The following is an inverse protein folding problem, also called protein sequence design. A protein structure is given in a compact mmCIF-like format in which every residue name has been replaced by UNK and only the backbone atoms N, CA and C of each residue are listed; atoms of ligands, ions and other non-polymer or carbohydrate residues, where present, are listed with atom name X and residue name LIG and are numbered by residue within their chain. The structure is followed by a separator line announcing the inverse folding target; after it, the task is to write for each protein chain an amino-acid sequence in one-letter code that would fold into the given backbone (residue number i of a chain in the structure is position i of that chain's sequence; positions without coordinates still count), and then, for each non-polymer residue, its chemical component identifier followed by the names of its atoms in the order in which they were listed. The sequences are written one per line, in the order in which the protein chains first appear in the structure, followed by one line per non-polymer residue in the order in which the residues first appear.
data_IF_188871522195
#
_entry.id   IF_188871522195
#
_cell.length_a   1.000
_cell.length_b   1.000
_cell.length_c   1.000
_cell.angle_alpha   90.00
_cell.angle_beta   90.00
_cell.angle_gamma   90.00
#
_symmetry.space_group_name_H-M   'P 1'
#
loop_
_entity.id
_entity.type
_entity.pdbx_description
1 polymer ?
#
# COMPACT_ATOMS: atom_id res chain seq x y z
N UNK A 1 -33.23 -6.38 0.35
CA UNK A 1 -32.03 -5.62 1.24
C UNK A 1 -30.87 -6.40 1.42
N UNK A 2 -31.50 -7.77 0.96
CA UNK A 2 -29.86 -8.90 1.35
C UNK A 2 -29.03 -8.83 -0.04
N UNK A 3 -29.36 -8.98 -1.23
CA UNK A 3 -29.00 -8.70 -2.18
C UNK A 3 -27.39 -7.49 -2.27
N UNK A 4 -27.91 -5.80 -1.63
CA UNK A 4 -27.16 -4.92 -1.48
C UNK A 4 -25.98 -5.57 -0.45
N UNK A 5 -26.37 -6.00 0.26
CA UNK A 5 -25.32 -6.03 1.59
C UNK A 5 -23.94 -7.42 0.96
N UNK A 6 -24.52 -8.11 0.06
CA UNK A 6 -23.30 -9.36 -0.63
C UNK A 6 -22.55 -8.37 -1.65
N UNK A 7 -23.44 -7.52 -2.73
CA UNK A 7 -23.02 -7.24 -3.16
C UNK A 7 -21.74 -6.11 -3.10
N UNK A 8 -22.07 -5.08 -1.47
CA UNK A 8 -21.03 -4.55 -0.70
C UNK A 8 -20.06 -5.28 -0.46
N UNK A 9 -20.11 -5.97 -0.01
CA UNK A 9 -19.47 -6.93 0.75
C UNK A 9 -18.32 -7.39 -0.40
N UNK A 10 -18.46 -7.92 -1.61
CA UNK A 10 -18.08 -8.50 -2.33
C UNK A 10 -16.91 -7.58 -2.89
N UNK A 11 -17.70 -5.96 -2.69
CA UNK A 11 -16.42 -4.91 -3.46
C UNK A 11 -15.60 -4.57 -2.55
N UNK A 12 -16.30 -4.56 -1.12
CA UNK A 12 -15.21 -4.32 -0.41
C UNK A 12 -13.91 -5.12 0.22
N UNK A 13 -14.21 -6.75 -0.28
CA UNK A 13 -13.30 -7.52 -0.44
C UNK A 13 -12.12 -7.17 -1.99
N UNK A 14 -12.80 -7.26 -3.10
CA UNK A 14 -12.01 -6.78 -4.11
C UNK A 14 -11.28 -5.50 -3.86
N UNK A 15 -11.47 -3.97 -2.89
CA UNK A 15 -10.74 -2.88 -2.79
C UNK A 15 -9.86 -3.69 -1.70
N UNK A 16 -9.92 -4.66 -0.83
CA UNK A 16 -9.06 -4.75 0.03
C UNK A 16 -7.86 -5.65 -0.81
N UNK A 17 -8.19 -6.27 -1.45
CA UNK A 17 -7.71 -7.70 -2.51
C UNK A 17 -6.43 -6.07 -3.56
N UNK A 18 -6.88 -5.72 -3.96
CA UNK A 18 -6.63 -4.49 -4.92
C UNK A 18 -5.49 -3.75 -4.38
N UNK A 19 -5.66 -3.01 -3.21
CA UNK A 19 -5.11 -2.17 -1.84
C UNK A 19 -3.58 -3.51 -1.78
N UNK A 20 -3.93 -4.36 -1.18
CA UNK A 20 -3.06 -5.44 -0.46
C UNK A 20 -1.76 -5.66 -1.92
N UNK A 21 -2.48 -6.12 -3.18
CA UNK A 21 -1.33 -6.47 -4.33
C UNK A 21 -0.75 -4.86 -4.57
N UNK A 22 -1.36 -3.80 -4.59
CA UNK A 22 -0.49 -2.55 -4.95
C UNK A 22 0.69 -2.63 -3.62
N UNK A 23 0.41 -2.44 -2.05
CA UNK A 23 0.91 -2.45 -1.00
C UNK A 23 1.95 -3.36 -1.77
N UNK A 24 2.23 -5.20 -2.07
CA UNK A 24 3.11 -5.48 -2.18
C UNK A 24 4.15 -5.29 -3.45
N UNK A 25 3.12 -5.11 -4.24
CA UNK A 25 4.48 -4.76 -5.78
C UNK A 25 5.28 -3.42 -5.53
N UNK A 26 4.80 -2.31 -4.71
CA UNK A 26 5.73 -1.01 -4.04
C UNK A 26 6.65 -1.91 -3.46
N UNK A 27 6.51 -3.21 -2.18
CA UNK A 27 7.21 -3.46 -1.49
C UNK A 27 8.47 -4.34 -2.56
N UNK A 28 7.91 -4.59 -3.51
CA UNK A 28 8.63 -5.73 -4.78
C UNK A 28 9.62 -4.51 -5.62
N UNK A 29 9.05 -3.15 -5.56
CA UNK A 29 9.72 -2.58 -6.35
C UNK A 29 9.31 -0.95 -5.82
N UNK A 30 10.10 -1.05 -4.89
CA UNK A 30 10.47 1.00 -3.69
C UNK A 30 10.75 1.83 -4.81
N UNK A 31 10.64 3.01 -4.31
CA UNK A 31 11.03 4.63 -4.85
C UNK A 31 10.04 4.80 -6.50
N UNK A 32 8.87 3.91 -7.04
CA UNK A 32 8.15 4.26 -7.85
C UNK A 32 7.40 5.51 -7.71
N UNK A 33 6.94 6.30 -8.94
CA UNK A 33 6.08 7.49 -8.71
C UNK A 33 4.54 6.92 -8.98
N UNK A 34 3.84 7.53 -8.81
CA UNK A 34 2.08 7.18 -9.37
C UNK A 34 2.45 6.54 -10.68
N UNK A 35 2.97 7.65 -11.24
CA UNK A 35 2.86 7.49 -13.12
C UNK A 35 3.74 6.01 -13.42
N UNK A 36 4.84 5.97 -12.70
CA UNK A 36 5.27 4.72 -13.12
C UNK A 36 4.52 3.53 -12.37
N UNK A 37 3.84 3.73 -11.51
CA UNK A 37 2.95 2.29 -11.20
C UNK A 37 1.77 2.07 -12.26
N UNK A 38 1.32 3.24 -12.72
CA UNK A 38 0.13 3.03 -13.21
C UNK A 38 0.54 2.58 -14.39
N UNK A 39 1.63 2.90 -15.46
CA UNK A 39 2.40 2.58 -16.36
C UNK A 39 2.76 0.46 -16.01
N UNK A 40 3.44 0.44 -15.06
CA UNK A 40 3.30 -1.24 -14.65
C UNK A 40 2.75 -1.75 -14.22
N UNK A 41 1.40 -1.01 -13.53
CA UNK A 41 0.24 -1.90 -13.18
C UNK A 41 -1.16 -1.84 -14.21
N UNK A 42 -0.40 -1.37 -15.32
CA UNK A 42 -1.98 -0.95 -16.64
C UNK A 42 -2.57 -0.51 -15.61
N UNK A 43 -3.00 0.36 -14.84
CA UNK A 43 -3.60 1.26 -14.20
C UNK A 43 -3.92 2.07 -14.14
N UNK A 44 -5.30 2.76 -13.99
CA UNK A 44 -5.25 4.43 -14.06
C UNK A 44 -4.85 5.58 -13.15
N UNK A 45 -4.24 6.14 -13.34
CA UNK A 45 -3.43 7.30 -11.97
C UNK A 45 -4.18 7.75 -11.12
N UNK A 46 -5.79 7.99 -11.53
CA UNK A 46 -6.71 8.04 -10.50
C UNK A 46 -6.79 6.62 -9.50
N UNK A 47 -6.70 5.50 -10.14
CA UNK A 47 -7.05 4.48 -9.22
C UNK A 47 -6.05 4.05 -8.77
N UNK A 48 -4.65 4.38 -9.08
CA UNK A 48 -3.19 4.05 -7.79
C UNK A 48 -3.36 5.19 -6.92
N UNK A 49 -3.55 6.94 -6.94
CA UNK A 49 -3.96 7.70 -6.37
C UNK A 49 -4.75 7.30 -5.16
N UNK A 50 -5.72 6.78 -5.73
CA UNK A 50 -6.66 6.30 -4.75
C UNK A 50 -6.32 5.73 -3.49
N UNK A 51 -6.25 4.39 -4.13
CA UNK A 51 -5.57 3.54 -3.18
C UNK A 51 -3.96 3.98 -2.16
N UNK A 52 -3.15 4.48 -2.82
CA UNK A 52 -1.83 4.91 -2.56
C UNK A 52 -2.09 5.89 -1.43
N UNK A 53 -3.20 6.72 -1.19
CA UNK A 53 -3.78 7.57 -0.24
C UNK A 53 -3.93 7.11 0.97
N UNK A 54 -4.85 5.86 0.92
CA UNK A 54 -4.97 4.87 1.26
C UNK A 54 -3.91 4.33 2.63
N UNK A 55 -2.90 3.70 1.68
CA UNK A 55 -1.67 3.22 2.25
C UNK A 55 -0.89 4.60 3.04
N UNK A 56 -1.16 5.31 2.45
CA UNK A 56 -0.22 6.40 3.01
C UNK A 56 -0.43 7.05 4.39
N UNK A 57 -1.90 7.30 3.96
CA UNK A 57 -3.06 7.60 5.42
C UNK A 57 -2.71 6.71 6.80
N UNK A 58 -2.76 5.13 6.16
CA UNK A 58 -2.51 4.14 7.59
C UNK A 58 -0.81 3.89 7.25
N UNK A 59 0.49 4.35 6.94
CA UNK A 59 1.63 4.51 7.43
C UNK A 59 2.31 3.31 6.97
N UNK A 60 1.02 2.39 5.85
CA UNK A 60 2.03 1.02 5.57
C UNK A 60 2.84 1.17 4.32
N UNK A 61 2.71 2.47 3.81
CA UNK A 61 3.37 3.35 2.75
C UNK A 61 3.99 4.78 3.09
N UNK A 62 4.94 4.83 2.70
CA UNK A 62 6.08 6.08 3.25
C UNK A 62 6.15 6.73 1.62
N UNK A 63 5.92 8.18 0.99
CA UNK A 63 6.37 8.89 0.79
C UNK A 63 7.50 9.51 1.09
N UNK A 64 8.50 9.56 -0.54
CA UNK A 64 9.99 10.67 -0.23
C UNK A 64 9.69 11.47 -1.46
N UNK A 65 9.92 12.83 -1.07
CA UNK A 65 10.03 14.04 -2.43
C UNK A 65 11.37 14.78 -2.83
N UNK A 66 11.93 14.03 -3.82
CA UNK A 66 13.27 14.49 -4.82
C UNK A 66 12.57 15.61 -5.80
N UNK A 67 13.54 16.80 -5.82
CA UNK A 67 13.72 18.13 -6.95
C UNK A 67 14.30 17.69 -8.00
N UNK A 68 14.02 16.75 -8.92
CA UNK A 68 14.60 16.98 -10.38
C UNK A 68 13.97 17.66 -11.28
N UNK A 69 15.01 18.33 -11.83
CA UNK A 69 14.96 19.54 -12.98
C UNK A 69 14.04 20.77 -12.36
N UNK A 70 13.74 20.81 -11.23
CA UNK A 70 13.17 21.83 -10.90
C UNK A 70 12.05 21.73 -10.59
N UNK A 71 11.35 20.56 -10.79
CA UNK A 71 10.07 19.35 -10.08
C UNK A 71 10.08 18.73 -9.20
N UNK A 72 8.93 18.73 -8.33
CA UNK A 72 9.24 17.52 -6.96
C UNK A 72 8.59 16.24 -8.03
N UNK A 73 9.15 15.30 -8.01
CA UNK A 73 9.08 14.12 -7.77
C UNK A 73 8.82 13.29 -6.79
N UNK A 74 7.38 12.94 -6.54
CA UNK A 74 7.29 12.14 -4.92
C UNK A 74 7.70 10.87 -5.83
N UNK A 75 8.36 9.71 -4.87
CA UNK A 75 9.09 8.21 -4.85
C UNK A 75 8.00 7.44 -4.03
N UNK A 76 7.74 6.01 -3.56
CA UNK A 76 7.20 5.67 -2.65
C UNK A 76 7.69 4.15 -2.28
N UNK A 77 7.70 4.35 -1.12
CA UNK A 77 8.24 2.93 -0.61
C UNK A 77 7.48 2.50 0.76
N UNK A 78 7.20 1.08 0.79
CA UNK A 78 6.59 0.11 1.87
C UNK A 78 7.25 0.49 3.38
N UNK A 79 6.54 0.18 4.55
CA UNK A 79 7.21 -0.10 5.66
C UNK A 79 7.10 -1.53 5.69
N UNK A 80 8.01 -2.21 6.22
CA UNK A 80 8.12 -3.61 6.60
C UNK A 80 6.61 -3.90 7.26
N UNK A 81 6.21 -4.72 6.79
CA UNK A 81 4.87 -5.62 7.50
C UNK A 81 4.99 -5.32 8.77
N UNK A 82 6.06 -5.90 9.87
CA UNK A 82 6.21 -6.32 11.10
C UNK A 82 6.42 -5.03 11.57
N UNK A 83 6.65 -3.80 11.42
CA UNK A 83 6.23 -2.62 12.31
C UNK A 83 4.73 -2.26 12.28
N UNK A 84 3.82 -3.10 11.63
CA UNK A 84 2.02 -2.84 11.92
C UNK A 84 1.55 -3.97 12.33
N UNK A 85 2.19 -5.23 12.89
CA UNK A 85 2.21 -5.84 14.14
C UNK A 85 2.37 -5.69 15.51
N UNK A 86 0.76 -5.54 16.15
CA UNK A 86 0.54 -5.48 17.36
C UNK A 86 1.00 -6.21 18.04
N UNK A 87 2.53 -6.56 17.79
CA UNK A 87 3.11 -7.66 19.30
C UNK A 87 2.91 -7.97 20.86
N UNK A 88 2.18 -6.55 20.95
CA UNK A 88 1.48 -7.00 22.66
C UNK A 88 0.16 -7.93 22.61
N UNK A 89 -0.81 -7.25 21.66
CA UNK A 89 -1.50 -8.74 21.18
C UNK A 89 -1.61 -9.67 20.94
N UNK A 90 -0.32 -10.15 20.65
CA UNK A 90 0.11 -11.72 20.13
C UNK A 90 0.15 -12.72 21.14
N UNK A 91 -0.82 -13.40 21.79
CA UNK A 91 -0.94 -13.92 23.03
C UNK A 91 0.17 -15.37 22.58
N UNK A 92 0.19 -15.85 21.21
CA UNK A 92 0.71 -17.40 20.63
C UNK A 92 2.19 -17.47 20.05
N UNK A 93 2.83 -15.51 19.74
CA UNK A 93 3.49 -15.60 18.78
C UNK A 93 4.58 -14.29 19.56
N UNK A 94 5.93 -14.68 19.51
CA UNK A 94 6.76 -13.72 19.74
C UNK A 94 7.32 -12.93 18.63
N UNK A 95 7.91 -11.21 18.62
CA UNK A 95 8.44 -10.89 18.05
C UNK A 95 9.66 -11.40 17.21
N UNK A 96 9.99 -11.84 16.00
CA UNK A 96 10.97 -12.83 15.57
C UNK A 96 12.26 -11.63 16.19
N UNK A 97 13.88 -12.09 16.73
CA UNK A 97 14.70 -11.48 16.97
C UNK A 97 15.24 -10.76 15.30
N UNK A 98 16.09 -9.71 15.25
CA UNK A 98 16.35 -8.62 14.71
C UNK A 98 17.68 -9.48 14.41
N UNK A 99 17.76 -9.58 13.37
CA UNK A 99 19.05 -10.40 12.50
C UNK A 99 20.01 -9.83 12.68
N UNK A 100 21.43 -9.17 13.37
CA UNK A 100 22.18 -8.03 12.83
C UNK A 100 22.89 -8.49 11.60
#
# INVERSE_FOLDING_TARGET
MFKLKVANQVRSKRAFETRWFLYEFIHKNPGLTIYALSKRLNWTTGKVEHYMKKLVKEGIVKDSQEIVNGRVKKAYQSTPFGEHINWDEMKHTKKPEEVK
#
